data_IF_482365852989
#
_entry.id   IF_482365852989
#
_cell.length_a   1.000
_cell.length_b   1.000
_cell.length_c   1.000
_cell.angle_alpha   90.00
_cell.angle_beta   90.00
_cell.angle_gamma   90.00
#
_symmetry.space_group_name_H-M   'P 1'
#
loop_
_entity.id
_entity.type
_entity.pdbx_description
1 polymer ?
#
# COMPACT_ATOMS: atom_id res chain seq x y z
N UNK A 1 23.23 -14.35 -3.37
CA UNK A 1 23.02 -13.21 -2.62
C UNK A 1 21.71 -13.38 -2.70
N UNK A 2 21.12 -13.73 -1.63
CA UNK A 2 19.59 -13.84 -1.01
C UNK A 2 19.70 -12.04 -0.41
N UNK A 3 18.81 -11.08 -0.64
CA UNK A 3 18.88 -9.81 -0.62
C UNK A 3 17.92 -9.69 0.81
N UNK A 4 17.72 -10.85 1.29
CA UNK A 4 16.47 -10.60 2.75
C UNK A 4 17.05 -11.65 4.00
N UNK A 5 17.62 -10.86 4.31
CA UNK A 5 18.39 -11.05 5.73
C UNK A 5 18.76 -10.28 6.85
N UNK A 6 18.76 -8.84 6.24
CA UNK A 6 19.04 -7.79 7.10
C UNK A 6 17.89 -6.88 7.29
N UNK A 7 17.48 -7.04 8.75
CA UNK A 7 16.76 -5.80 9.55
C UNK A 7 15.00 -6.02 9.42
N UNK A 8 14.46 -6.21 10.74
CA UNK A 8 13.01 -6.58 11.12
C UNK A 8 12.31 -5.45 10.82
N UNK A 9 12.23 -4.66 9.67
CA UNK A 9 11.30 -3.44 9.40
C UNK A 9 11.58 -2.66 7.59
N UNK A 10 10.10 -3.43 7.26
CA UNK A 10 10.09 -3.05 6.09
C UNK A 10 10.13 -1.46 5.57
N UNK A 11 11.21 -1.36 4.39
CA UNK A 11 11.63 0.41 4.44
C UNK A 11 10.86 1.32 4.03
N UNK A 12 9.74 0.63 3.48
CA UNK A 12 8.59 0.86 3.01
C UNK A 12 7.55 1.34 3.52
N UNK A 13 7.45 0.61 4.80
CA UNK A 13 7.05 1.30 5.88
C UNK A 13 7.64 2.39 6.60
N UNK A 14 8.76 2.80 6.47
CA UNK A 14 9.60 4.26 7.24
C UNK A 14 9.48 5.07 6.36
N UNK A 15 8.67 4.98 5.16
CA UNK A 15 8.55 5.91 4.42
C UNK A 15 7.11 6.39 4.32
N UNK A 16 6.38 5.57 4.07
CA UNK A 16 5.00 5.52 4.61
C UNK A 16 4.58 6.29 5.53
N UNK A 17 4.75 5.83 6.58
CA UNK A 17 4.70 6.34 8.01
C UNK A 17 5.15 7.69 8.09
N UNK A 18 5.44 8.89 6.93
CA UNK A 18 6.13 9.54 7.48
C UNK A 18 4.58 10.97 7.38
N UNK A 19 4.15 11.36 8.27
CA UNK A 19 2.46 12.25 8.11
C UNK A 19 3.09 13.26 8.02
N UNK A 20 1.92 13.87 6.76
CA UNK A 20 1.68 15.13 6.75
C UNK A 20 1.44 16.08 7.71
N UNK A 21 1.56 17.20 7.85
CA UNK A 21 1.30 18.30 8.83
C UNK A 21 -0.29 18.20 9.20
N UNK A 22 -1.19 18.02 8.24
CA UNK A 22 -2.93 17.49 8.37
C UNK A 22 -3.01 16.50 8.85
N UNK A 23 -2.36 15.80 8.65
CA UNK A 23 -2.54 14.32 9.24
C UNK A 23 -1.80 14.27 10.96
N UNK A 24 -0.95 14.91 11.21
CA UNK A 24 -0.97 15.12 12.42
C UNK A 24 -1.49 15.47 13.33
N UNK A 25 -2.01 16.66 12.82
CA UNK A 25 -3.36 17.24 13.28
C UNK A 25 -3.77 16.65 13.32
N UNK A 26 -4.64 15.89 12.78
CA UNK A 26 -5.90 14.38 12.74
C UNK A 26 -5.82 13.93 13.98
N UNK A 27 -4.22 13.46 14.53
CA UNK A 27 -4.20 12.40 15.44
C UNK A 27 -3.85 10.95 14.58
N UNK A 28 -2.68 11.23 14.04
CA UNK A 28 -3.00 8.99 13.79
C UNK A 28 -2.38 8.38 15.09
N UNK A 29 -2.52 7.70 15.43
CA UNK A 29 -2.74 6.60 16.57
C UNK A 29 -1.05 5.86 16.20
N UNK A 30 -1.38 4.89 14.96
CA UNK A 30 0.11 4.38 15.18
C UNK A 30 0.33 4.50 13.23
N UNK A 31 1.09 5.83 13.08
CA UNK A 31 1.09 5.74 11.34
C UNK A 31 2.29 4.35 10.81
N UNK A 32 3.00 3.60 11.34
CA UNK A 32 3.83 2.61 11.20
C UNK A 32 2.56 1.35 11.14
N UNK A 33 1.76 0.88 11.94
CA UNK A 33 0.94 -0.11 11.83
C UNK A 33 -0.29 0.24 10.42
N UNK A 34 -0.88 1.86 10.36
CA UNK A 34 -1.75 2.34 9.32
C UNK A 34 -0.75 2.11 8.05
N UNK A 35 0.95 2.56 7.79
CA UNK A 35 1.03 2.19 6.75
C UNK A 35 1.82 0.71 6.34
N UNK A 36 1.84 -0.09 7.22
CA UNK A 36 1.96 -1.81 6.78
C UNK A 36 1.02 -2.52 6.53
N UNK A 37 -0.33 -1.54 6.93
CA UNK A 37 -1.66 -2.19 6.42
C UNK A 37 -2.02 -1.95 5.32
N UNK A 38 -1.58 -0.73 4.73
CA UNK A 38 -1.77 0.12 3.50
C UNK A 38 -1.17 -0.91 2.22
N UNK A 39 0.51 -1.22 3.06
CA UNK A 39 1.08 -1.74 1.85
C UNK A 39 0.48 -3.33 1.83
N UNK A 40 0.49 -4.29 2.75
CA UNK A 40 -0.13 -5.41 2.53
C UNK A 40 -1.33 -5.31 1.43
N UNK A 41 -2.36 -4.70 1.87
CA UNK A 41 -2.86 -4.27 0.95
C UNK A 41 -3.31 -4.02 -0.71
N UNK A 42 -1.93 -3.02 -1.03
CA UNK A 42 -1.57 -2.82 -1.87
C UNK A 42 -0.73 -3.95 -3.05
N UNK A 43 -0.06 -4.47 -2.35
CA UNK A 43 0.27 -5.82 -2.28
C UNK A 43 -0.28 -7.02 -3.14
N UNK A 44 -2.04 -6.82 -2.17
CA UNK A 44 -2.68 -7.87 -2.80
C UNK A 44 -3.16 -7.86 -4.04
N UNK A 45 -3.21 -6.20 -3.67
CA UNK A 45 -4.35 -6.00 -4.98
C UNK A 45 -3.01 -5.93 -6.64
N UNK A 46 -1.82 -5.63 -6.27
CA UNK A 46 -0.64 -6.03 -7.05
C UNK A 46 -0.79 -7.39 -7.30
N UNK A 47 -0.60 -8.43 -7.04
CA UNK A 47 -0.84 -10.01 -7.33
C UNK A 47 -2.11 -10.13 -7.69
N UNK A 48 -2.97 -9.26 -7.76
CA UNK A 48 -4.09 -9.73 -8.27
C UNK A 48 -4.91 -8.63 -8.73
N UNK A 49 -4.31 -8.43 -10.47
CA UNK A 49 -5.03 -7.00 -10.49
C UNK A 49 -6.08 -7.07 -11.45
N UNK A 50 -6.87 -8.43 -11.66
CA UNK A 50 -7.52 -8.48 -12.15
C UNK A 50 -9.31 -8.36 -11.55
N UNK A 51 -8.86 -8.55 -10.28
CA UNK A 51 -10.14 -8.60 -8.95
C UNK A 51 -10.54 -7.07 -8.99
N UNK A 52 -9.34 -5.75 -8.81
CA UNK A 52 -9.84 -4.56 -8.99
C UNK A 52 -9.98 -4.15 -10.29
N UNK A 53 -9.92 -4.62 -11.93
CA UNK A 53 -10.34 -4.09 -13.06
C UNK A 53 -12.04 -5.07 -13.30
N UNK A 54 -12.22 -5.96 -12.52
CA UNK A 54 -13.98 -6.73 -12.65
C UNK A 54 -15.18 -5.70 -11.77
N UNK A 55 -14.35 -5.35 -10.94
CA UNK A 55 -15.19 -4.04 -10.70
C UNK A 55 -15.40 -2.63 -10.94
N UNK A 56 -14.73 -2.49 -11.81
CA UNK A 56 -14.31 -1.00 -12.28
C UNK A 56 -15.31 -0.80 -13.40
N UNK A 57 -16.26 -0.21 -13.53
CA UNK A 57 -16.83 1.22 -14.58
C UNK A 57 -15.92 1.64 -15.10
N UNK A 58 -14.90 1.59 -15.65
CA UNK A 58 -13.55 2.42 -16.01
C UNK A 58 -12.88 1.49 -17.16
N UNK A 59 -13.17 0.05 -17.21
CA UNK A 59 -12.50 -0.99 -17.69
C UNK A 59 -13.33 -0.29 -19.22
N UNK A 60 -11.91 0.39 -20.01
CA UNK A 60 -12.47 0.85 -21.55
C UNK A 60 -12.90 -0.32 -22.08
N UNK A 61 -14.56 -0.56 -22.54
CA UNK A 61 -14.94 -1.84 -23.64
C UNK A 61 -14.25 -1.85 -24.76
N UNK A 62 -13.51 -2.62 -24.57
CA UNK A 62 -12.45 -3.43 -25.57
C UNK A 62 -13.07 -3.91 -26.68
N UNK A 63 -14.12 -3.62 -27.22
CA UNK A 63 -14.88 -4.04 -28.32
C UNK A 63 -14.23 -4.36 -29.39
N UNK A 64 -13.79 -5.27 -29.96
CA UNK A 64 -13.89 -5.84 -31.51
C UNK A 64 -13.23 -4.66 -32.66
#
# INVERSE_FOLDING_TARGET
>A
MSPDETNDRDPRVEERALLLPEERAAGSDDPEAQAAAILADSDEREDHPERTQQDSPQSPDLEG
#
